data_IF_113144955062
#
_entry.id   IF_113144955062
#
_cell.length_a   1.000
_cell.length_b   1.000
_cell.length_c   1.000
_cell.angle_alpha   90.00
_cell.angle_beta   90.00
_cell.angle_gamma   90.00
#
_symmetry.space_group_name_H-M   'P 1'
#
loop_
_entity.id
_entity.type
_entity.pdbx_description
1 polymer ?
#
# COMPACT_ATOMS: atom_id res chain seq x y z
N UNK A 1 17.16 28.17 -12.31
CA UNK A 1 18.49 27.19 -11.99
C UNK A 1 17.96 26.99 -10.57
N UNK A 2 18.41 25.32 -10.52
CA UNK A 2 17.92 24.30 -9.04
C UNK A 2 16.23 24.08 -9.29
N UNK A 3 15.82 22.66 -9.60
CA UNK A 3 16.69 21.59 -9.86
C UNK A 3 15.41 20.34 -10.14
N UNK A 4 14.76 19.69 -11.04
CA UNK A 4 13.90 18.63 -10.58
C UNK A 4 14.69 17.74 -10.10
N UNK A 5 14.41 17.18 -8.73
CA UNK A 5 14.48 16.42 -8.58
C UNK A 5 13.61 15.30 -8.49
N UNK A 6 14.09 14.30 -9.79
CA UNK A 6 13.79 13.08 -9.81
C UNK A 6 14.20 12.10 -8.60
N UNK A 7 13.51 11.45 -7.31
CA UNK A 7 13.57 10.82 -6.57
C UNK A 7 13.03 9.41 -7.41
N UNK A 8 14.28 8.74 -8.32
CA UNK A 8 14.34 7.54 -8.74
C UNK A 8 14.45 6.69 -7.36
N UNK A 9 12.74 6.36 -6.83
CA UNK A 9 13.08 4.96 -5.89
C UNK A 9 13.34 3.47 -6.82
N UNK A 10 13.92 3.09 -6.71
CA UNK A 10 15.18 2.15 -7.22
C UNK A 10 14.19 0.95 -6.41
N UNK A 11 13.31 0.74 -6.93
CA UNK A 11 12.07 -0.41 -6.70
C UNK A 11 13.42 -1.89 -6.55
N UNK A 12 13.67 -2.34 -5.54
CA UNK A 12 14.00 -4.03 -5.52
C UNK A 12 12.94 -4.61 -5.65
N UNK A 13 13.33 -5.66 -7.15
CA UNK A 13 12.37 -6.49 -7.66
C UNK A 13 13.17 -7.51 -6.54
N UNK A 14 11.72 -7.92 -5.76
CA UNK A 14 11.88 -9.42 -5.13
C UNK A 14 10.25 -9.42 -4.62
N UNK A 15 9.66 -10.28 -5.19
CA UNK A 15 8.19 -11.02 -4.46
C UNK A 15 6.81 -10.09 -4.43
N UNK A 16 6.84 -9.05 -5.44
CA UNK A 16 5.32 -8.61 -5.38
C UNK A 16 4.24 -9.33 -6.25
N UNK A 17 3.62 -9.75 -5.37
CA UNK A 17 2.03 -10.36 -6.91
C UNK A 17 1.70 -8.89 -7.85
N UNK A 18 1.95 -9.53 -8.62
CA UNK A 18 1.51 -8.66 -9.61
C UNK A 18 -0.24 -8.64 -9.32
N UNK A 19 -0.20 -7.39 -8.82
CA UNK A 19 -1.84 -7.17 -8.86
C UNK A 19 -1.49 -6.43 -10.44
N UNK A 20 -2.07 -6.85 -11.95
CA UNK A 20 -2.22 -6.73 -12.66
C UNK A 20 -3.63 -5.75 -12.69
N UNK A 21 -3.84 -4.77 -12.60
CA UNK A 21 -4.89 -3.50 -13.24
C UNK A 21 -4.39 -3.77 -14.59
N UNK A 22 -4.97 -4.60 -15.55
CA UNK A 22 -5.09 -4.45 -17.17
C UNK A 22 -5.89 -2.96 -17.56
N UNK A 23 -5.02 -2.17 -17.83
CA UNK A 23 -5.24 -0.98 -18.61
C UNK A 23 -6.40 -0.83 -18.84
N UNK A 24 -7.03 0.43 -18.19
CA UNK A 24 -7.70 1.86 -19.26
C UNK A 24 -7.16 3.17 -18.68
N UNK A 25 -6.76 4.04 -19.54
CA UNK A 25 -6.79 5.45 -18.96
C UNK A 25 -6.72 6.28 -18.15
N UNK A 26 -5.38 7.04 -18.19
CA UNK A 26 -5.08 8.42 -17.28
C UNK A 26 -5.47 7.94 -15.92
N UNK A 27 -5.19 6.99 -14.93
CA UNK A 27 -5.49 7.01 -13.51
C UNK A 27 -4.65 8.58 -13.10
N UNK A 28 -5.34 9.39 -12.20
CA UNK A 28 -5.15 10.60 -11.61
C UNK A 28 -4.52 9.97 -10.47
N UNK A 29 -3.26 10.22 -10.39
CA UNK A 29 -1.70 9.85 -9.24
C UNK A 29 -2.81 9.33 -7.99
N UNK A 30 -3.99 10.07 -7.68
CA UNK A 30 -4.72 10.07 -6.55
C UNK A 30 -5.95 8.34 -6.61
N UNK A 31 -6.22 7.51 -7.98
CA UNK A 31 -6.54 6.45 -8.19
C UNK A 31 -5.68 5.50 -7.46
N UNK A 32 -4.34 5.52 -7.51
CA UNK A 32 -3.68 4.40 -7.06
C UNK A 32 -3.62 4.18 -5.64
N UNK A 33 -4.11 5.21 -4.85
CA UNK A 33 -4.28 4.87 -3.38
C UNK A 33 -5.35 4.29 -2.85
N UNK A 34 -6.36 4.30 -3.22
CA UNK A 34 -7.80 3.79 -3.43
C UNK A 34 -8.43 2.99 -4.08
N UNK A 35 -8.60 1.63 -3.10
CA UNK A 35 -9.04 0.39 -3.11
C UNK A 35 -10.31 0.32 -3.06
N UNK A 36 -10.81 -0.91 -3.37
CA UNK A 36 -12.55 -1.33 -3.25
C UNK A 36 -12.27 -2.62 -1.90
N UNK A 37 -13.29 -2.44 -1.56
CA UNK A 37 -13.78 -3.07 -0.40
C UNK A 37 -12.67 -4.33 0.06
N UNK A 38 -13.81 -5.27 -1.22
CA UNK A 38 -13.07 -6.66 -1.89
C UNK A 38 -11.81 -6.87 -1.86
N UNK A 39 -11.37 -5.80 -2.38
CA UNK A 39 -9.34 -5.91 -2.57
C UNK A 39 -8.78 -5.68 -1.46
N UNK A 40 -9.09 -5.11 -0.34
CA UNK A 40 -8.66 -4.97 0.70
C UNK A 40 -8.89 -5.82 1.60
N UNK A 41 -10.56 -6.32 1.61
CA UNK A 41 -10.55 -7.59 2.57
C UNK A 41 -10.27 -9.07 2.20
N UNK A 42 -9.72 -9.16 0.44
CA UNK A 42 -9.52 -10.59 -0.01
C UNK A 42 -8.03 -10.72 -0.71
N UNK A 43 -7.47 -9.33 -1.18
CA UNK A 43 -6.67 -9.06 -1.65
C UNK A 43 -5.48 -8.30 -1.28
N UNK A 44 -5.12 -7.77 -0.16
CA UNK A 44 -4.41 -7.04 0.53
C UNK A 44 -2.79 -8.24 0.39
N UNK A 45 -1.65 -7.56 0.30
CA UNK A 45 -0.51 -8.51 0.59
C UNK A 45 -0.47 -9.14 1.89
N UNK A 46 -0.84 -8.81 3.01
CA UNK A 46 -1.22 -9.61 3.89
C UNK A 46 -1.60 -10.86 3.76
N UNK A 47 -2.37 -11.02 2.49
CA UNK A 47 -3.12 -12.55 2.66
C UNK A 47 -2.12 -13.45 2.28
N UNK A 48 -1.50 -12.82 1.84
CA UNK A 48 -0.15 -13.92 1.19
C UNK A 48 0.35 -14.44 2.51
N UNK A 49 0.54 -13.98 3.35
CA UNK A 49 1.52 -14.03 4.85
C UNK A 49 0.45 -15.60 5.80
N UNK A 50 -0.63 -15.46 5.54
CA UNK A 50 -2.05 -16.16 5.93
C UNK A 50 -2.35 -15.48 7.14
N UNK A 51 -2.21 -13.95 7.24
CA UNK A 51 -2.92 -12.54 7.93
C UNK A 51 -4.01 -12.88 8.18
N UNK A 52 -5.15 -12.70 9.27
CA UNK A 52 -6.80 -12.78 9.11
C UNK A 52 -7.03 -11.32 8.45
N UNK A 53 -8.30 -10.66 8.42
CA UNK A 53 -8.69 -9.31 8.43
C UNK A 53 -8.11 -9.03 9.49
N UNK A 54 -9.10 -9.67 10.45
CA UNK A 54 -9.46 -8.95 12.03
C UNK A 54 -7.72 -9.23 12.61
N UNK A 55 -6.41 -9.66 11.98
CA UNK A 55 -5.23 -9.79 12.57
C UNK A 55 -4.74 -8.25 12.12
N UNK A 56 -4.64 -7.80 11.17
CA UNK A 56 -4.37 -7.15 10.28
C UNK A 56 -4.83 -5.54 10.39
N UNK A 57 -6.22 -5.66 10.41
CA UNK A 57 -6.89 -4.22 11.38
C UNK A 57 -6.35 -4.11 12.56
N UNK A 58 -6.14 -5.12 13.72
CA UNK A 58 -5.57 -5.17 14.64
C UNK A 58 -3.97 -3.95 14.56
N UNK A 59 -3.36 -5.12 13.79
CA UNK A 59 -1.95 -4.03 13.24
C UNK A 59 -1.62 -3.29 13.02
N UNK A 60 -2.66 -2.16 11.72
CA UNK A 60 -2.64 -1.22 11.63
C UNK A 60 -2.70 -0.32 12.80
N UNK A 61 -4.32 -0.72 13.60
CA UNK A 61 -4.02 0.00 14.77
C UNK A 61 -3.75 -0.03 15.89
N UNK A 62 -2.26 -0.69 15.84
CA UNK A 62 -1.32 -0.86 16.97
C UNK A 62 0.13 -0.11 16.44
N UNK A 63 -0.03 0.32 14.92
CA UNK A 63 1.13 0.89 14.50
C UNK A 63 0.24 2.52 14.39
N UNK A 64 -0.65 2.58 14.62
CA UNK A 64 -0.94 4.01 14.25
C UNK A 64 -0.86 4.76 15.73
N UNK A 65 -1.19 3.68 16.57
CA UNK A 65 -1.57 4.35 18.33
C UNK A 65 0.27 4.39 18.48
N UNK A 66 1.33 3.72 18.31
CA UNK A 66 2.68 3.62 18.07
C UNK A 66 2.85 4.82 18.26
N UNK A 67 2.66 5.62 16.34
CA UNK A 67 2.98 6.67 16.06
C UNK A 67 2.41 7.51 16.87
N UNK A 68 1.11 7.99 17.37
CA UNK A 68 0.72 8.77 18.39
C UNK A 68 1.99 8.71 20.08
N UNK A 69 2.17 7.66 20.24
CA UNK A 69 2.84 7.90 20.95
C UNK A 69 4.28 8.20 21.00
N UNK A 70 4.92 8.06 20.01
CA UNK A 70 6.29 8.92 19.59
C UNK A 70 5.76 10.49 19.63
N UNK A 71 4.50 11.00 19.31
CA UNK A 71 4.08 12.14 19.03
C UNK A 71 4.07 12.90 17.76
N UNK A 72 3.72 11.84 16.41
CA UNK A 72 3.21 12.06 15.12
C UNK A 72 1.89 12.08 15.03
#
# INVERSE_FOLDING_TARGET
MAGVLAGECSYSESGISSYSRSSNEKQDESARWYFGKKEIEEGSPSRLDSIDLKKETYLRKSYCTFLQDLGM
#
